data_IF_894710494414
#
_entry.id   IF_894710494414
#
_cell.length_a   1.000
_cell.length_b   1.000
_cell.length_c   1.000
_cell.angle_alpha   90.00
_cell.angle_beta   90.00
_cell.angle_gamma   90.00
#
_symmetry.space_group_name_H-M   'P 1'
#
loop_
_entity.id
_entity.type
_entity.pdbx_description
1 polymer ?
#
# COMPACT_ATOMS: atom_id res chain seq x y z
N UNK A 1 -21.65 32.16 65.39
CA UNK A 1 -22.12 30.95 64.88
C UNK A 1 -21.87 31.57 63.24
N UNK A 2 -21.17 30.23 62.55
CA UNK A 2 -20.79 29.83 61.34
C UNK A 2 -21.70 29.78 60.05
N UNK A 3 -22.02 30.31 59.14
CA UNK A 3 -23.17 29.91 58.61
C UNK A 3 -21.78 29.45 56.72
N UNK A 4 -22.00 27.98 56.56
CA UNK A 4 -21.26 27.32 55.71
C UNK A 4 -22.25 27.69 54.05
N UNK A 5 -21.25 27.94 53.41
CA UNK A 5 -21.32 28.32 51.90
C UNK A 5 -21.23 26.82 51.55
N UNK A 6 -22.41 26.09 51.02
CA UNK A 6 -22.20 24.58 50.06
C UNK A 6 -22.07 25.13 48.58
N UNK A 7 -20.90 24.94 48.06
CA UNK A 7 -20.86 25.23 46.38
C UNK A 7 -20.78 23.86 46.06
N UNK A 8 -21.52 23.18 44.83
CA UNK A 8 -21.98 22.29 44.90
C UNK A 8 -21.24 22.48 43.20
N UNK A 9 -19.63 21.79 42.70
CA UNK A 9 -19.38 21.81 41.40
C UNK A 9 -19.75 20.47 40.64
N UNK A 10 -20.87 20.97 39.32
CA UNK A 10 -20.95 19.47 39.02
C UNK A 10 -19.98 20.00 37.52
N UNK A 11 -19.37 18.77 37.84
CA UNK A 11 -18.17 18.21 36.69
C UNK A 11 -18.63 17.94 35.66
N UNK A 12 -18.33 18.06 34.32
CA UNK A 12 -18.93 18.17 33.28
C UNK A 12 -17.78 16.75 32.76
N UNK A 13 -18.86 15.81 32.66
CA UNK A 13 -17.82 14.55 32.06
C UNK A 13 -17.57 14.99 30.86
N UNK A 14 -16.93 15.33 29.82
CA UNK A 14 -16.57 15.17 28.14
C UNK A 14 -16.89 13.60 28.08
N UNK A 15 -17.24 13.05 27.07
CA UNK A 15 -16.66 11.97 26.69
C UNK A 15 -15.22 12.11 25.84
N UNK A 16 -14.67 11.22 26.53
CA UNK A 16 -13.17 11.01 25.89
C UNK A 16 -13.31 9.88 24.82
N UNK A 17 -12.61 11.20 23.70
CA UNK A 17 -13.01 10.48 22.22
C UNK A 17 -12.12 9.14 22.61
N UNK A 18 -12.05 8.07 22.22
CA UNK A 18 -11.19 7.37 22.22
C UNK A 18 -10.57 7.62 20.85
N UNK A 19 -9.16 7.13 21.34
CA UNK A 19 -7.61 7.43 20.85
C UNK A 19 -7.52 6.57 19.63
N UNK A 20 -7.95 6.58 18.22
CA UNK A 20 -7.77 5.99 17.01
C UNK A 20 -6.34 4.97 17.39
N UNK A 21 -6.07 3.81 17.44
CA UNK A 21 -5.14 3.25 17.69
C UNK A 21 -4.35 3.88 16.38
N UNK A 22 -3.08 3.57 16.62
CA UNK A 22 -1.97 3.93 15.68
C UNK A 22 -2.36 3.16 14.61
N UNK A 23 -1.98 3.97 13.01
CA UNK A 23 -2.99 3.02 12.08
C UNK A 23 -2.58 1.50 11.61
N UNK A 24 -3.02 0.74 12.33
CA UNK A 24 -2.96 -0.56 11.58
C UNK A 24 -2.33 -0.81 10.25
N UNK A 25 -1.00 -0.97 9.92
CA UNK A 25 -0.32 -1.19 8.33
C UNK A 25 0.55 -1.25 8.15
N UNK A 26 1.88 -1.52 6.78
CA UNK A 26 2.75 -1.01 6.49
C UNK A 26 3.51 -0.13 5.99
N UNK A 27 4.27 0.93 7.14
CA UNK A 27 5.05 1.50 6.93
C UNK A 27 5.91 0.92 6.09
N UNK A 28 6.56 1.31 4.87
CA UNK A 28 7.40 1.01 4.03
C UNK A 28 8.22 3.02 3.98
N UNK A 29 9.51 2.76 4.48
CA UNK A 29 10.02 3.93 4.74
C UNK A 29 10.86 4.45 2.90
N UNK A 30 11.42 5.57 2.99
CA UNK A 30 11.46 6.07 1.50
C UNK A 30 13.22 5.31 0.88
N UNK A 31 13.24 4.84 -0.26
CA UNK A 31 14.70 4.29 -0.71
C UNK A 31 13.84 2.93 -0.38
N UNK A 32 13.38 2.07 0.50
CA UNK A 32 12.58 1.01 0.60
C UNK A 32 12.86 0.14 -1.10
N UNK A 33 13.76 -0.89 -1.08
CA UNK A 33 13.67 -1.33 -2.65
C UNK A 33 13.37 -2.91 -2.11
N UNK A 34 11.96 -3.14 -3.02
CA UNK A 34 10.94 -3.95 -3.33
C UNK A 34 12.01 -4.78 -4.69
N UNK A 35 11.81 -6.44 -4.24
CA UNK A 35 11.59 -7.61 -5.09
C UNK A 35 10.43 -7.78 -6.29
N UNK A 36 10.51 -7.10 -7.58
CA UNK A 36 8.60 -7.57 -7.80
C UNK A 36 9.05 -8.11 -9.48
N UNK A 37 7.84 -8.73 -9.81
CA UNK A 37 8.09 -9.45 -10.77
C UNK A 37 6.31 -9.39 -11.41
N UNK A 38 6.54 -8.71 -12.55
CA UNK A 38 5.05 -8.76 -13.65
C UNK A 38 4.23 -9.69 -13.58
N UNK A 39 3.22 -9.83 -13.55
CA UNK A 39 1.99 -10.95 -13.96
C UNK A 39 1.80 -12.02 -14.72
N UNK A 40 2.30 -10.52 -15.64
CA UNK A 40 1.93 -11.37 -17.18
C UNK A 40 3.02 -10.51 -18.23
N UNK A 41 3.07 -11.41 -19.06
CA UNK A 41 4.58 -10.98 -19.90
C UNK A 41 3.89 -9.60 -21.02
N UNK A 42 4.53 -8.04 -21.10
CA UNK A 42 4.00 -7.24 -21.60
C UNK A 42 4.98 -6.56 -22.36
N UNK A 43 4.57 -6.72 -23.42
CA UNK A 43 5.44 -5.99 -25.36
C UNK A 43 4.97 -4.26 -24.93
N UNK A 44 6.25 -3.16 -25.16
CA UNK A 44 5.91 -1.94 -24.68
C UNK A 44 6.73 -1.07 -26.04
N UNK A 45 5.93 -0.34 -27.12
CA UNK A 45 6.59 0.33 -28.18
C UNK A 45 6.97 1.42 -27.79
N UNK A 46 7.58 2.36 -27.99
CA UNK A 46 8.24 3.61 -28.11
C UNK A 46 6.94 4.84 -28.87
N UNK A 47 6.82 5.24 -27.43
CA UNK A 47 5.69 6.27 -27.60
C UNK A 47 4.20 5.63 -27.45
N UNK A 48 4.32 4.20 -26.94
CA UNK A 48 2.75 4.01 -25.72
C UNK A 48 3.37 3.81 -23.95
N UNK A 49 2.19 4.29 -23.80
CA UNK A 49 2.07 3.89 -22.03
C UNK A 49 1.27 2.85 -22.19
N UNK A 50 1.63 1.63 -21.23
CA UNK A 50 0.84 0.12 -20.61
C UNK A 50 0.37 1.42 -19.69
N UNK A 51 -1.17 0.73 -19.36
CA UNK A 51 -1.81 1.60 -18.43
C UNK A 51 -1.95 0.14 -17.25
N UNK A 52 -2.34 0.16 -16.54
CA UNK A 52 -2.52 -0.73 -15.62
C UNK A 52 -1.59 -2.25 -15.62
N UNK A 53 -0.43 -2.01 -15.15
CA UNK A 53 0.47 -3.10 -15.36
C UNK A 53 0.20 -3.82 -13.73
N UNK A 54 0.35 -4.83 -13.89
CA UNK A 54 0.12 -5.64 -12.63
C UNK A 54 1.38 -6.48 -12.58
N UNK A 55 2.02 -5.98 -10.96
CA UNK A 55 3.18 -6.07 -10.17
C UNK A 55 2.97 -7.19 -9.30
N UNK A 56 3.49 -8.28 -9.33
CA UNK A 56 3.46 -8.73 -7.32
C UNK A 56 4.97 -8.64 -6.76
N UNK A 57 4.91 -8.27 -5.21
CA UNK A 57 6.10 -8.14 -4.26
C UNK A 57 6.53 -9.77 -3.99
N UNK A 58 7.55 -9.83 -4.22
CA UNK A 58 8.17 -11.41 -4.15
C UNK A 58 9.17 -11.09 -2.66
N UNK A 59 9.39 -10.15 -2.03
CA UNK A 59 10.30 -9.40 -0.88
C UNK A 59 10.88 -8.30 -1.34
N UNK A 60 11.37 -8.29 -0.07
CA UNK A 60 12.50 -6.48 -0.04
C UNK A 60 13.95 -6.97 0.63
N UNK A 61 14.28 -5.96 -0.23
CA UNK A 61 16.26 -6.17 -0.32
C UNK A 61 16.76 -5.12 0.80
N UNK A 62 15.73 -4.07 1.28
CA UNK A 62 16.28 -3.49 2.42
C UNK A 62 15.65 -3.82 3.69
N UNK A 63 14.75 -4.97 3.61
CA UNK A 63 14.50 -5.26 5.21
C UNK A 63 12.86 -5.49 5.44
N UNK A 64 12.17 -4.18 4.78
CA UNK A 64 10.95 -3.43 5.05
C UNK A 64 10.01 -5.00 4.95
N UNK A 65 8.98 -4.89 5.63
CA UNK A 65 8.05 -6.20 5.47
C UNK A 65 6.82 -5.80 5.07
N UNK A 66 6.47 -6.46 3.83
CA UNK A 66 5.15 -6.32 3.42
C UNK A 66 4.15 -7.70 3.43
N UNK A 67 2.70 -7.20 3.70
CA UNK A 67 1.96 -8.25 3.86
C UNK A 67 1.53 -9.51 2.78
N UNK A 68 1.77 -10.56 3.20
CA UNK A 68 1.58 -11.26 1.95
C UNK A 68 0.80 -11.15 0.88
N UNK A 69 0.60 -11.54 -0.36
CA UNK A 69 0.08 -11.55 -1.17
C UNK A 69 -0.39 -9.70 -1.79
N UNK A 70 0.98 -9.23 -1.82
CA UNK A 70 0.95 -7.72 -2.52
C UNK A 70 0.54 -7.65 -4.29
N UNK A 71 -0.03 -6.45 -4.74
CA UNK A 71 0.03 -6.22 -6.01
C UNK A 71 0.25 -5.04 -6.17
N UNK A 72 1.02 -4.68 -6.51
CA UNK A 72 1.05 -3.38 -6.85
C UNK A 72 0.58 -2.59 -8.57
N UNK A 73 0.09 -1.64 -8.67
CA UNK A 73 -0.23 -1.07 -10.12
C UNK A 73 0.70 0.02 -10.33
N UNK A 74 1.04 0.18 -11.55
CA UNK A 74 1.81 0.47 -12.05
C UNK A 74 1.63 1.20 -13.73
N UNK A 75 2.10 2.13 -14.02
CA UNK A 75 2.33 2.23 -15.56
C UNK A 75 3.61 2.42 -16.31
N UNK A 76 3.65 2.00 -17.28
CA UNK A 76 5.12 1.45 -18.11
C UNK A 76 4.84 2.18 -19.17
N UNK A 77 6.22 3.32 -19.86
CA UNK A 77 6.37 3.72 -21.07
C UNK A 77 8.11 3.66 -21.55
N UNK A 78 8.41 3.95 -22.48
CA UNK A 78 9.66 3.93 -23.08
C UNK A 78 10.04 5.30 -23.05
N UNK A 79 11.11 5.81 -22.13
CA UNK A 79 11.55 7.15 -22.00
C UNK A 79 13.26 7.15 -22.06
N UNK A 80 13.90 7.83 -22.72
CA UNK A 80 15.18 8.43 -23.07
C UNK A 80 16.24 6.81 -22.68
N UNK A 81 15.67 6.34 -23.72
CA UNK A 81 16.13 4.87 -23.92
C UNK A 81 15.98 3.84 -22.98
N UNK A 82 15.52 4.00 -21.93
CA UNK A 82 14.85 2.50 -20.83
C UNK A 82 13.06 2.97 -20.69
N UNK A 83 13.42 1.76 -20.48
CA UNK A 83 11.28 1.10 -19.66
C UNK A 83 11.71 1.84 -18.54
N UNK A 84 11.15 2.95 -18.27
CA UNK A 84 10.45 3.29 -17.50
C UNK A 84 9.18 2.98 -16.31
N UNK A 85 8.97 2.10 -15.61
CA UNK A 85 7.75 1.55 -14.98
C UNK A 85 7.33 2.57 -13.34
N UNK A 86 6.28 2.93 -13.39
CA UNK A 86 5.89 4.34 -12.26
C UNK A 86 4.86 3.40 -11.29
N UNK A 87 4.80 2.91 -10.60
CA UNK A 87 4.01 2.33 -9.79
C UNK A 87 3.15 3.32 -8.67
N UNK A 88 1.99 2.96 -8.58
CA UNK A 88 1.33 4.12 -7.74
C UNK A 88 0.61 3.81 -6.48
N UNK A 89 0.18 2.81 -6.62
CA UNK A 89 -0.17 1.93 -5.37
C UNK A 89 -0.19 0.54 -4.80
N UNK A 90 -0.68 0.01 -3.61
CA UNK A 90 -0.02 -1.23 -2.92
C UNK A 90 -1.40 -1.47 -2.91
N UNK A 91 -2.18 -2.97 -2.83
CA UNK A 91 -2.99 -3.86 -2.72
C UNK A 91 -2.56 -5.13 -1.91
N UNK A 92 -2.84 -5.39 -0.49
CA UNK A 92 -2.69 -6.58 -0.41
C UNK A 92 -3.59 -7.44 0.65
N UNK A 93 -3.05 -8.60 0.70
CA UNK A 93 -4.49 -9.40 1.27
C UNK A 93 -3.99 -10.43 2.14
N UNK A 94 -4.01 -10.16 3.59
CA UNK A 94 -3.51 -11.35 4.34
C UNK A 94 -4.29 -13.01 4.47
N UNK A 95 -3.70 -14.13 4.37
CA UNK A 95 -4.80 -15.00 4.73
C UNK A 95 -6.07 -15.05 5.91
N UNK A 96 -6.11 -14.28 6.76
CA UNK A 96 -7.38 -13.92 7.51
C UNK A 96 -7.92 -13.09 6.82
N UNK A 97 -8.17 -12.85 5.38
CA UNK A 97 -9.06 -11.66 4.87
C UNK A 97 -8.65 -10.50 4.99
N UNK A 98 -7.76 -10.03 6.62
CA UNK A 98 -7.36 -8.43 5.79
C UNK A 98 -6.92 -7.79 4.88
N UNK A 99 -7.65 -6.78 4.69
CA UNK A 99 -7.28 -6.11 2.85
C UNK A 99 -6.08 -5.06 3.53
N UNK A 100 -5.16 -4.36 2.75
CA UNK A 100 -4.24 -3.24 3.26
C UNK A 100 -3.89 -2.67 1.69
N UNK A 101 -3.67 -1.43 1.80
CA UNK A 101 -4.16 -0.72 0.61
C UNK A 101 -3.80 0.42 0.94
N UNK A 102 -2.87 1.38 -0.14
CA UNK A 102 -2.20 2.72 0.21
C UNK A 102 -1.37 3.08 -1.24
N UNK A 103 -1.03 4.33 -1.14
CA UNK A 103 -0.18 5.06 -2.27
C UNK A 103 0.90 4.59 -2.08
N UNK A 104 1.70 4.21 -3.66
CA UNK A 104 2.96 4.43 -3.45
C UNK A 104 3.77 4.80 -4.26
N UNK A 105 4.86 5.48 -4.16
CA UNK A 105 5.56 6.29 -5.19
C UNK A 105 6.73 5.53 -4.93
N UNK A 106 6.40 4.97 -6.18
CA UNK A 106 8.18 4.12 -6.72
C UNK A 106 8.36 3.72 -8.45
N UNK A 107 9.14 4.01 -8.18
CA UNK A 107 9.46 3.37 -9.46
C UNK A 107 10.81 2.10 -9.58
N UNK A 108 10.97 1.24 -11.10
CA UNK A 108 11.64 0.13 -11.35
C UNK A 108 13.03 1.09 -11.47
N UNK A 109 14.14 0.07 -11.12
CA UNK A 109 15.43 0.38 -11.26
C UNK A 109 16.29 -0.88 -11.77
N UNK A 110 17.54 -0.53 -12.97
CA UNK A 110 17.91 -1.57 -13.23
C UNK A 110 19.53 -2.07 -12.48
N UNK A 111 19.81 -0.84 -11.72
CA UNK A 111 20.85 -1.13 -10.38
C UNK A 111 20.31 -0.06 -9.16
N UNK A 112 21.38 -0.25 -8.33
CA UNK A 112 21.40 0.45 -7.02
C UNK A 112 21.11 1.96 -7.68
N UNK A 113 21.47 2.74 -8.40
CA UNK A 113 21.84 4.32 -8.96
C UNK A 113 21.30 4.38 -10.30
N UNK A 114 20.62 3.78 -10.63
CA UNK A 114 20.29 3.49 -12.19
C UNK A 114 18.19 3.57 -12.34
N UNK A 115 17.56 4.33 -12.60
CA UNK A 115 16.39 4.73 -12.96
C UNK A 115 15.91 3.57 -14.42
N UNK A 116 14.64 3.18 -14.33
CA UNK A 116 14.36 2.60 -15.58
C UNK A 116 15.38 1.04 -15.83
N UNK A 117 14.51 0.17 -16.72
CA UNK A 117 15.47 -0.72 -17.17
C UNK A 117 15.60 -0.60 -18.73
N UNK A 118 17.39 -1.10 -18.90
CA UNK A 118 17.67 -0.71 -20.50
C UNK A 118 17.93 -2.09 -20.53
N UNK A 119 17.75 -3.26 -19.99
CA UNK A 119 18.27 -4.95 -19.84
C UNK A 119 16.71 -4.78 -20.47
N UNK A 120 15.65 -5.03 -20.41
CA UNK A 120 14.42 -5.29 -21.26
C UNK A 120 14.12 -4.33 -22.40
N UNK A 121 14.95 -3.88 -23.20
CA UNK A 121 15.07 -3.52 -24.06
C UNK A 121 15.53 -3.99 -25.72
N UNK A 122 15.05 -4.19 -26.58
CA UNK A 122 15.18 -5.35 -27.35
C UNK A 122 16.75 -4.76 -28.24
N UNK A 123 16.86 -3.42 -28.01
CA UNK A 123 17.53 -2.95 -28.81
C UNK A 123 18.77 -1.68 -28.23
N UNK A 124 19.78 -1.17 -28.22
CA UNK A 124 20.19 0.40 -27.54
C UNK A 124 19.56 1.75 -27.99
N UNK A 125 18.49 1.41 -29.02
CA UNK A 125 18.00 2.42 -29.23
C UNK A 125 16.51 2.68 -28.38
N UNK A 126 16.18 1.12 -27.93
CA UNK A 126 15.14 1.14 -26.74
C UNK A 126 13.84 1.60 -27.79
N UNK A 127 13.57 0.65 -29.62
CA UNK A 127 12.46 1.33 -29.96
C UNK A 127 11.17 0.25 -29.40
N UNK A 128 11.30 -0.95 -28.83
CA UNK A 128 10.20 -2.00 -28.24
C UNK A 128 11.44 -2.51 -27.08
N UNK A 129 10.47 -3.01 -26.20
CA UNK A 129 10.85 -3.57 -25.05
C UNK A 129 10.28 -5.40 -24.39
N UNK A 130 10.48 -6.12 -23.65
CA UNK A 130 9.79 -6.63 -23.44
C UNK A 130 9.90 -6.75 -21.73
N UNK A 131 8.79 -7.04 -20.98
CA UNK A 131 8.53 -7.37 -19.59
C UNK A 131 8.15 -8.81 -19.24
N UNK A 132 9.15 -9.40 -18.82
CA UNK A 132 8.77 -10.71 -18.67
C UNK A 132 8.58 -11.10 -17.14
N UNK A 133 7.24 -12.09 -17.60
CA UNK A 133 6.84 -12.59 -15.99
C UNK A 133 7.51 -13.90 -15.53
N UNK A 134 7.84 -13.72 -13.93
CA UNK A 134 8.62 -14.56 -13.21
C UNK A 134 9.30 -13.73 -13.20
N UNK A 135 10.33 -13.17 -14.25
CA UNK A 135 11.43 -12.38 -14.16
C UNK A 135 11.39 -11.25 -12.82
N UNK A 136 12.50 -11.58 -11.92
CA UNK A 136 12.67 -10.46 -11.02
C UNK A 136 13.23 -8.99 -11.49
N UNK A 137 12.65 -8.03 -10.73
CA UNK A 137 13.01 -7.06 -10.75
C UNK A 137 13.13 -6.29 -9.84
N UNK A 138 13.98 -4.62 -9.66
CA UNK A 138 14.06 -4.06 -8.43
C UNK A 138 13.17 -2.73 -8.92
N UNK A 139 12.00 -2.50 -7.31
CA UNK A 139 11.16 -1.20 -7.09
C UNK A 139 11.69 -0.46 -6.19
N UNK A 140 12.31 0.78 -6.52
CA UNK A 140 12.71 1.81 -5.52
C UNK A 140 11.68 2.73 -5.34
N UNK A 141 10.90 2.71 -4.12
CA UNK A 141 10.36 4.01 -3.52
C UNK A 141 10.87 5.00 -3.01
N UNK A 142 10.45 6.67 -3.86
CA UNK A 142 11.01 7.44 -4.06
C UNK A 142 10.50 8.30 -2.10
N UNK A 143 9.25 8.15 -2.09
CA UNK A 143 8.63 8.73 -0.88
C UNK A 143 8.18 7.71 -0.06
N UNK A 144 8.34 7.77 1.50
CA UNK A 144 7.68 6.81 2.36
C UNK A 144 6.41 6.63 1.78
N UNK A 145 6.21 5.15 2.45
CA UNK A 145 4.40 4.70 1.49
C UNK A 145 4.38 4.27 2.88
N UNK A 146 2.69 4.26 2.79
CA UNK A 146 2.07 3.40 4.28
C UNK A 146 0.86 2.91 3.41
N UNK A 147 0.94 1.56 3.08
CA UNK A 147 -0.27 0.67 3.20
C UNK A 147 -1.23 0.34 4.66
N UNK A 148 -1.93 0.85 4.44
CA UNK A 148 -3.24 0.99 6.03
C UNK A 148 -4.21 -0.02 5.76
N UNK A 149 -4.34 -0.54 6.85
CA UNK A 149 -5.44 -1.85 6.82
C UNK A 149 -6.91 -1.02 6.35
N UNK A 150 -7.33 -1.52 5.66
CA UNK A 150 -8.69 -1.08 5.06
C UNK A 150 -9.80 -2.02 5.71
N UNK A 151 -10.38 -1.05 6.79
CA UNK A 151 -11.67 -1.73 7.92
C UNK A 151 -13.00 -2.26 7.08
N UNK A 152 -13.35 -3.28 6.97
CA UNK A 152 -14.70 -3.61 6.12
C UNK A 152 -15.75 -2.85 6.96
N UNK A 153 -16.18 -2.34 6.92
CA UNK A 153 -17.51 -1.15 7.98
C UNK A 153 -18.91 -1.82 8.18
N UNK A 154 -19.10 -2.78 6.50
CA UNK A 154 -20.19 -4.00 6.37
C UNK A 154 -19.93 -4.93 7.49
N UNK A 155 -18.76 -5.70 7.90
CA UNK A 155 -18.47 -6.74 8.53
C UNK A 155 -18.56 -5.77 9.35
N UNK A 156 -18.47 -4.63 10.05
CA UNK A 156 -18.50 -4.51 12.17
C UNK A 156 -20.08 -4.28 11.60
N UNK A 157 -20.61 -4.20 11.17
CA UNK A 157 -21.81 -3.99 11.34
C UNK A 157 -23.20 -5.45 11.25
N UNK A 158 -22.14 -6.21 10.61
CA UNK A 158 -23.41 -7.29 10.60
C UNK A 158 -22.65 -8.14 11.90
N UNK A 159 -21.33 -7.90 12.19
CA UNK A 159 -20.83 -8.16 13.77
C UNK A 159 -21.54 -7.83 15.04
N UNK A 160 -21.81 -6.20 14.64
CA UNK A 160 -23.33 -5.29 15.67
C UNK A 160 -24.43 -6.00 15.75
N UNK A 161 -24.99 -6.23 14.66
CA UNK A 161 -26.20 -7.38 14.37
C UNK A 161 -26.30 -8.39 14.88
N UNK A 162 -24.99 -9.71 14.59
CA UNK A 162 -25.24 -10.71 15.35
C UNK A 162 -24.75 -10.79 16.87
N UNK A 163 -24.37 -9.73 17.09
CA UNK A 163 -23.96 -9.66 18.83
C UNK A 163 -24.73 -8.88 19.54
N UNK A 164 -26.12 -8.35 19.08
CA UNK A 164 -27.34 -7.46 19.48
C UNK A 164 -28.16 -8.35 20.25
N UNK A 165 -28.36 -8.26 21.59
CA UNK A 165 -29.35 -8.80 22.16
C UNK A 165 -30.03 -8.06 22.59
N UNK A 166 -31.28 -7.75 22.72
CA UNK A 166 -32.54 -6.84 22.47
C UNK A 166 -32.83 -6.76 24.29
N UNK A 167 -32.61 -8.19 25.03
CA UNK A 167 -32.50 -7.88 26.55
C UNK A 167 -32.11 -7.57 27.70
N UNK A 168 -30.88 -6.47 27.24
CA UNK A 168 -30.34 -5.83 28.34
C UNK A 168 -30.37 -3.78 28.56
N UNK A 169 -31.79 -3.85 27.71
CA UNK A 169 -31.99 -1.92 28.15
C UNK A 169 -33.07 -2.51 29.07
N UNK A 170 -33.69 -3.38 30.02
CA UNK A 170 -34.71 -3.60 30.86
C UNK A 170 -34.43 -4.21 32.31
N UNK A 171 -33.28 -3.66 33.00
CA UNK A 171 -33.05 -3.58 34.41
C UNK A 171 -32.85 -2.52 34.79
#
# INVERSE_FOLDING_TARGET
MKRLLTTALLGACLPAYAETPSATGYELPADTVLNVQVLVDKSISKGETLSHLLLKATGSQTGAELPERCLLSANASINNNHVEVNVTRALCVQPNGDIFDGPVNARITESADTFGLKSACADDSCGSALLRAGQDYSLRLYDAANIALVINQTEQINIQRRNYSPDAEQQ
#
